data_IF_601322045519
#
_entry.id   IF_601322045519
#
_cell.length_a   1.000
_cell.length_b   1.000
_cell.length_c   1.000
_cell.angle_alpha   90.00
_cell.angle_beta   90.00
_cell.angle_gamma   90.00
#
_symmetry.space_group_name_H-M   'P 1'
#
loop_
_entity.id
_entity.type
_entity.pdbx_description
1 polymer ?
#
# COMPACT_ATOMS: atom_id res chain seq x y z
N UNK A 1 2.73 5.85 37.40
CA UNK A 1 2.66 5.51 36.18
C UNK A 1 3.58 4.09 36.62
N UNK A 2 3.74 2.96 36.03
CA UNK A 2 4.92 1.97 36.02
C UNK A 2 5.95 2.56 35.04
N UNK A 3 7.11 2.82 35.37
CA UNK A 3 8.06 3.86 34.73
C UNK A 3 8.37 3.25 33.07
N UNK A 4 8.15 1.90 33.03
CA UNK A 4 8.36 0.82 31.62
C UNK A 4 8.05 1.26 30.53
N UNK A 5 6.44 1.32 30.92
CA UNK A 5 5.50 1.75 30.12
C UNK A 5 5.61 3.35 29.24
N UNK A 6 5.48 4.40 30.10
CA UNK A 6 6.23 5.47 29.57
C UNK A 6 7.78 5.78 28.91
N UNK A 7 8.48 4.88 29.54
CA UNK A 7 10.27 4.34 28.56
C UNK A 7 9.40 4.11 27.35
N UNK A 8 8.85 3.21 26.99
CA UNK A 8 8.62 2.45 25.85
C UNK A 8 7.23 3.38 24.74
N UNK A 9 7.02 3.97 25.63
CA UNK A 9 6.35 4.89 24.41
C UNK A 9 7.31 6.16 24.03
N UNK A 10 8.29 6.72 25.09
CA UNK A 10 8.85 7.48 24.78
C UNK A 10 10.26 7.47 23.28
N UNK A 11 10.36 6.24 23.55
CA UNK A 11 11.12 5.42 22.61
C UNK A 11 10.61 5.15 21.76
N UNK A 12 9.09 4.87 21.74
CA UNK A 12 8.15 4.88 20.30
C UNK A 12 8.54 6.53 19.25
N UNK A 13 9.15 7.45 20.32
CA UNK A 13 8.56 8.60 19.96
C UNK A 13 9.44 9.05 19.43
N UNK A 14 10.65 8.64 20.21
CA UNK A 14 12.38 8.87 19.33
C UNK A 14 12.27 8.13 18.24
N UNK A 15 11.80 7.29 18.07
CA UNK A 15 12.50 6.57 16.66
C UNK A 15 11.35 6.71 15.53
N UNK A 16 10.41 6.49 15.89
CA UNK A 16 9.20 7.01 14.71
C UNK A 16 8.52 7.93 15.15
N UNK A 17 8.99 9.22 14.87
CA UNK A 17 8.24 10.82 15.33
C UNK A 17 7.10 10.98 14.17
N UNK A 18 5.77 11.25 14.37
CA UNK A 18 4.61 11.49 13.82
C UNK A 18 4.10 9.86 13.05
N UNK A 19 4.32 9.19 13.39
CA UNK A 19 4.42 7.74 12.39
C UNK A 19 3.21 7.17 13.78
N UNK A 20 2.86 7.12 15.35
CA UNK A 20 1.73 6.59 16.15
C UNK A 20 1.07 7.70 16.69
N UNK A 21 -0.23 7.60 17.61
CA UNK A 21 -0.78 7.81 18.71
C UNK A 21 -1.18 7.18 19.90
N UNK A 22 -1.02 7.77 20.68
CA UNK A 22 -1.50 6.99 22.07
C UNK A 22 -2.19 7.57 23.04
N UNK A 23 -3.45 6.99 23.02
CA UNK A 23 -4.56 7.88 24.08
C UNK A 23 -4.86 6.40 24.85
N UNK A 24 -5.10 7.27 26.54
CA UNK A 24 -5.55 6.51 27.49
C UNK A 24 -7.02 6.86 27.79
N UNK A 25 -7.99 6.08 27.48
CA UNK A 25 -9.43 6.35 28.17
C UNK A 25 -9.45 5.34 28.54
N UNK A 26 -10.59 5.08 29.56
CA UNK A 26 -10.88 3.95 30.49
C UNK A 26 -10.44 2.92 31.12
N UNK A 27 -8.85 3.60 31.47
CA UNK A 27 -8.18 2.65 32.35
C UNK A 27 -7.35 1.64 31.46
N UNK A 28 -7.28 2.03 29.88
CA UNK A 28 -6.60 1.29 29.25
C UNK A 28 -5.86 2.42 28.15
N UNK A 29 -4.68 2.22 27.72
CA UNK A 29 -4.06 2.50 26.58
C UNK A 29 -3.97 2.21 25.29
N UNK A 30 -4.89 3.00 24.18
CA UNK A 30 -4.84 2.13 22.96
C UNK A 30 -3.62 3.12 21.52
N UNK A 31 -2.68 2.68 21.66
CA UNK A 31 -1.63 3.25 20.55
C UNK A 31 -1.93 2.45 19.32
N UNK A 32 -2.25 3.89 18.41
CA UNK A 32 -2.14 2.91 17.08
C UNK A 32 -0.91 3.47 16.40
N UNK A 33 -0.54 2.77 15.19
CA UNK A 33 0.97 2.82 15.20
C UNK A 33 0.65 2.66 13.28
N UNK A 34 1.15 3.51 12.45
CA UNK A 34 1.01 3.41 11.01
C UNK A 34 2.54 2.92 10.70
N UNK A 35 1.95 1.55 10.28
CA UNK A 35 2.90 0.74 9.78
C UNK A 35 3.17 0.89 8.09
N UNK A 36 4.71 1.38 7.59
CA UNK A 36 5.02 1.66 6.23
C UNK A 36 6.40 1.06 6.32
N UNK A 37 6.57 0.53 4.93
CA UNK A 37 7.73 -0.05 5.11
C UNK A 37 8.91 1.61 4.81
N UNK A 38 10.22 0.84 4.40
CA UNK A 38 11.70 1.35 5.47
C UNK A 38 11.98 2.54 6.75
N UNK A 39 12.39 2.60 6.89
CA UNK A 39 12.93 3.33 8.07
C UNK A 39 12.73 5.13 8.09
N UNK A 40 12.67 5.67 9.64
CA UNK A 40 11.81 6.92 9.64
C UNK A 40 13.38 7.85 8.81
N UNK A 41 12.55 8.91 7.77
CA UNK A 41 13.00 10.03 7.16
C UNK A 41 13.79 9.64 6.27
N UNK A 42 13.84 8.66 5.57
CA UNK A 42 14.00 8.17 4.12
C UNK A 42 12.41 8.48 2.98
N UNK A 43 12.31 9.14 2.26
CA UNK A 43 11.40 9.11 1.83
C UNK A 43 11.66 8.07 0.55
N UNK A 44 11.46 6.74 0.66
CA UNK A 44 10.95 6.14 -0.84
C UNK A 44 9.80 6.24 -1.06
N UNK A 45 10.02 6.58 -2.63
CA UNK A 45 8.47 7.54 -3.21
C UNK A 45 7.24 6.52 -3.08
N UNK A 46 7.36 5.17 -2.85
CA UNK A 46 6.28 4.28 -3.02
C UNK A 46 5.68 4.06 -1.79
N UNK A 47 4.99 3.88 -1.39
CA UNK A 47 4.69 3.29 0.49
C UNK A 47 3.31 2.45 -0.04
N UNK A 48 3.54 1.39 -1.20
CA UNK A 48 2.41 0.60 -1.40
C UNK A 48 2.17 -0.18 -0.72
N UNK A 49 2.27 -0.47 0.48
CA UNK A 49 1.79 -1.22 1.55
C UNK A 49 1.65 -0.29 2.74
N UNK A 50 0.51 -0.64 3.45
CA UNK A 50 0.27 0.18 4.53
C UNK A 50 -0.79 -0.19 5.80
N UNK A 51 -0.61 -0.42 6.72
CA UNK A 51 -1.54 -0.75 7.59
C UNK A 51 -1.91 -0.26 9.02
N UNK A 52 -2.36 0.23 9.59
CA UNK A 52 -2.82 1.14 10.92
C UNK A 52 -2.10 -0.86 12.14
N UNK A 53 -1.31 -1.00 12.82
CA UNK A 53 -1.16 -1.71 14.07
C UNK A 53 -1.66 -0.99 15.70
N UNK A 54 -3.30 -1.78 15.85
CA UNK A 54 -3.41 -1.25 17.01
C UNK A 54 -2.85 -2.11 18.23
N UNK A 55 -2.32 -1.72 19.45
CA UNK A 55 -1.90 -2.07 20.46
C UNK A 55 -2.98 -1.77 21.90
N UNK A 56 -3.71 -2.32 22.51
CA UNK A 56 -4.46 -2.49 23.17
C UNK A 56 -4.39 -2.87 24.85
N UNK A 57 -3.79 -2.21 25.82
CA UNK A 57 -3.35 -2.43 27.25
C UNK A 57 -3.78 -1.32 28.61
N UNK A 58 -3.66 -2.59 29.47
CA UNK A 58 -3.59 -1.42 30.93
C UNK A 58 -3.16 -1.29 31.62
N UNK A 59 -3.12 -0.40 32.51
CA UNK A 59 -2.07 -0.50 34.04
C UNK A 59 -1.19 -1.58 33.80
N UNK A 60 -2.06 -3.09 33.98
CA UNK A 60 -0.72 -3.80 33.84
C UNK A 60 -0.32 -4.95 33.38
N UNK A 61 0.21 -4.01 32.12
CA UNK A 61 1.23 -4.05 31.47
C UNK A 61 2.70 -4.03 31.82
N UNK A 62 3.09 -4.35 31.67
CA UNK A 62 3.58 -5.71 30.46
C UNK A 62 3.43 -6.80 31.51
N UNK A 63 2.80 -7.18 32.87
CA UNK A 63 2.29 -8.58 33.06
C UNK A 63 1.23 -8.94 32.58
N UNK A 64 0.48 -8.26 32.32
CA UNK A 64 -0.69 -8.45 30.93
C UNK A 64 0.06 -8.30 29.71
N UNK A 65 -0.15 -8.86 28.89
CA UNK A 65 0.16 -8.84 27.57
C UNK A 65 -0.82 -8.13 26.98
N UNK A 66 -0.37 -7.30 25.45
CA UNK A 66 -1.17 -6.00 25.22
C UNK A 66 -2.06 -7.27 24.13
N UNK A 67 -3.35 -6.70 23.81
CA UNK A 67 -4.20 -7.04 22.63
C UNK A 67 -3.72 -6.48 21.70
N UNK A 68 -3.68 -6.82 20.33
CA UNK A 68 -3.48 -6.28 19.05
C UNK A 68 -4.49 -6.76 18.28
N UNK A 69 -4.73 -5.80 17.02
CA UNK A 69 -5.24 -6.04 16.02
C UNK A 69 -4.73 -5.08 14.68
N UNK A 70 -4.83 -5.39 13.64
CA UNK A 70 -4.45 -5.04 12.23
C UNK A 70 -5.75 -3.97 11.23
N UNK A 71 -5.59 -3.15 11.23
CA UNK A 71 -6.94 -1.65 10.50
C UNK A 71 -6.33 -1.25 9.47
N UNK A 72 -7.07 -0.33 8.35
CA UNK A 72 -7.03 0.21 7.13
C UNK A 72 -5.80 -0.34 6.46
N UNK A 73 -5.96 -1.90 6.09
CA UNK A 73 -4.65 -2.58 5.55
C UNK A 73 -4.88 -1.89 4.13
N UNK A 74 -3.83 -2.10 3.67
CA UNK A 74 -3.78 -1.73 2.19
C UNK A 74 -2.15 -2.34 1.32
N UNK A 75 -2.44 -3.19 0.31
CA UNK A 75 -1.50 -3.94 -0.12
C UNK A 75 -1.35 -5.34 0.13
N UNK A 76 -1.93 -5.87 1.02
CA UNK A 76 -1.86 -7.33 2.07
C UNK A 76 -3.30 -7.99 1.89
N UNK A 77 -3.04 -8.83 1.29
CA UNK A 77 -3.97 -10.00 1.37
C UNK A 77 -4.15 -11.02 2.62
N UNK A 78 -5.53 -10.88 2.92
CA UNK A 78 -6.34 -11.42 4.08
C UNK A 78 -5.40 -12.53 5.09
N UNK A 79 -4.80 -13.48 3.78
CA UNK A 79 -3.38 -15.10 4.36
C UNK A 79 -2.69 -14.34 4.85
N UNK A 80 -2.07 -13.24 4.24
CA UNK A 80 -1.01 -12.50 4.88
C UNK A 80 -1.01 -11.53 6.01
N UNK A 81 -2.12 -10.65 6.35
CA UNK A 81 -2.99 -10.09 7.66
C UNK A 81 -2.54 -11.49 8.60
N UNK A 82 -3.70 -12.70 8.50
CA UNK A 82 -3.71 -13.42 9.43
C UNK A 82 -2.13 -14.09 9.90
N UNK A 83 -1.40 -14.56 8.67
CA UNK A 83 -0.22 -14.77 8.89
C UNK A 83 0.31 -14.01 9.93
N UNK A 84 0.51 -12.48 9.78
CA UNK A 84 1.10 -11.56 10.33
C UNK A 84 0.75 -11.33 11.75
N UNK A 85 -0.36 -11.69 12.16
CA UNK A 85 -1.55 -11.92 13.18
C UNK A 85 -1.17 -13.03 14.13
N UNK A 86 -0.65 -14.18 13.28
CA UNK A 86 -0.51 -14.99 14.41
C UNK A 86 1.03 -15.02 14.15
N UNK A 87 2.10 -14.52 13.54
CA UNK A 87 3.42 -14.40 14.15
C UNK A 87 3.49 -13.01 15.74
N UNK A 88 2.81 -12.55 15.59
CA UNK A 88 2.66 -11.31 16.55
C UNK A 88 2.57 -11.80 17.83
N UNK A 89 1.21 -12.59 17.83
CA UNK A 89 1.00 -13.51 18.75
C UNK A 89 1.49 -14.85 19.58
N UNK A 90 2.09 -14.87 18.76
CA UNK A 90 3.33 -15.82 19.28
C UNK A 90 4.57 -15.00 19.76
N UNK A 91 4.40 -13.71 19.03
CA UNK A 91 5.95 -12.91 20.04
C UNK A 91 5.68 -12.41 21.30
N UNK A 92 4.23 -11.79 21.15
CA UNK A 92 3.66 -11.71 22.56
C UNK A 92 3.95 -12.80 23.94
N UNK A 93 3.39 -14.22 23.15
CA UNK A 93 3.71 -15.04 24.43
C UNK A 93 5.16 -15.46 24.67
N UNK A 94 6.03 -15.09 23.78
CA UNK A 94 7.28 -15.54 24.44
C UNK A 94 7.90 -14.33 25.35
N UNK A 95 7.15 -13.21 24.67
CA UNK A 95 8.04 -11.57 25.68
C UNK A 95 6.49 -11.54 27.00
N UNK A 96 6.10 -12.62 27.21
CA UNK A 96 5.19 -12.64 28.40
C UNK A 96 5.98 -11.92 29.97
N UNK A 97 5.26 -10.95 30.64
CA UNK A 97 5.83 -10.00 31.62
C UNK A 97 7.01 -9.36 30.88
N UNK A 98 7.05 -8.99 30.18
CA UNK A 98 7.97 -8.11 29.45
C UNK A 98 8.05 -6.84 28.09
N UNK A 99 8.21 -5.47 28.61
CA UNK A 99 7.71 -4.59 27.25
C UNK A 99 8.19 -5.24 26.19
N UNK A 100 6.87 -5.26 24.81
CA UNK A 100 7.15 -5.91 23.52
C UNK A 100 6.08 -4.62 22.32
N UNK A 101 5.95 -3.65 22.59
CA UNK A 101 5.29 -2.71 21.86
C UNK A 101 6.77 -2.28 20.40
N UNK A 102 7.18 -1.86 21.01
CA UNK A 102 8.80 -1.70 20.19
C UNK A 102 8.78 -3.25 19.30
N UNK A 103 9.48 -4.27 19.75
CA UNK A 103 9.30 -5.14 19.11
C UNK A 103 8.11 -5.83 18.24
N UNK A 104 7.34 -5.66 18.20
CA UNK A 104 6.04 -5.65 17.71
C UNK A 104 5.88 -4.68 16.41
N UNK A 105 6.44 -3.57 16.25
CA UNK A 105 6.54 -2.55 15.42
C UNK A 105 7.68 -3.03 14.52
N UNK A 106 8.90 -3.47 15.07
CA UNK A 106 10.17 -3.37 14.00
C UNK A 106 9.76 -4.96 13.58
N UNK A 107 8.82 -6.25 14.07
CA UNK A 107 8.56 -7.13 13.62
C UNK A 107 7.56 -6.73 12.32
N UNK A 108 6.63 -6.13 12.43
CA UNK A 108 5.42 -5.54 11.30
C UNK A 108 6.45 -4.84 10.31
N UNK A 109 7.51 -3.80 10.48
CA UNK A 109 8.03 -3.46 9.30
C UNK A 109 8.75 -4.24 8.58
N UNK A 110 9.31 -4.96 9.32
CA UNK A 110 10.57 -6.37 8.77
C UNK A 110 9.25 -7.31 7.69
N UNK A 111 8.01 -7.59 8.62
CA UNK A 111 7.47 -8.31 7.53
C UNK A 111 6.97 -7.65 6.17
N UNK A 112 6.89 -5.90 5.94
CA UNK A 112 6.83 -5.58 5.05
C UNK A 112 7.71 -4.31 4.13
N UNK A 113 8.98 -5.03 4.31
CA UNK A 113 10.15 -5.00 4.35
C UNK A 113 10.72 -4.79 2.63
N UNK A 114 10.51 -5.80 1.89
CA UNK A 114 10.28 -6.08 0.38
C UNK A 114 9.36 -4.86 -0.71
N UNK A 115 8.44 -4.04 -0.02
CA UNK A 115 7.33 -2.81 -0.17
C UNK A 115 6.26 -3.92 -1.25
N UNK A 116 6.69 -5.54 -1.64
CA UNK A 116 5.59 -5.32 -2.77
C UNK A 116 4.46 -6.13 -2.36
N UNK A 117 3.53 -5.55 -2.89
CA UNK A 117 2.06 -5.93 -2.51
C UNK A 117 1.81 -7.31 -2.53
N UNK A 118 1.03 -8.04 -2.00
CA UNK A 118 0.57 -9.17 -1.94
C UNK A 118 -0.79 -9.69 -3.02
N UNK A 119 -1.61 -8.34 -2.87
CA UNK A 119 -2.81 -8.53 -3.61
C UNK A 119 -2.56 -8.64 -5.33
N UNK A 120 -3.35 -9.04 -6.04
CA UNK A 120 -3.17 -8.80 -7.49
C UNK A 120 -3.29 -7.93 -8.03
N UNK A 121 -2.59 -7.18 -9.40
CA UNK A 121 -2.90 -6.74 -10.53
C UNK A 121 -4.76 -6.65 -10.26
N UNK A 122 -5.49 -5.79 -10.66
CA UNK A 122 -6.81 -5.30 -10.81
C UNK A 122 -7.08 -5.38 -12.28
N UNK A 123 -6.16 -5.55 -13.02
CA UNK A 123 -6.34 -5.79 -14.64
C UNK A 123 -5.96 -6.79 -15.00
N UNK A 124 -5.12 -8.45 -14.78
CA UNK A 124 -4.56 -8.97 -15.07
C UNK A 124 -4.52 -10.24 -14.05
N UNK A 125 -4.81 -9.68 -12.72
CA UNK A 125 -5.40 -10.71 -11.80
C UNK A 125 -3.94 -11.45 -11.69
N UNK A 126 -2.50 -11.05 -11.98
CA UNK A 126 -1.36 -11.47 -11.09
C UNK A 126 -0.96 -11.12 -10.12
N UNK A 127 0.20 -11.80 -9.42
CA UNK A 127 1.15 -10.95 -8.85
C UNK A 127 1.84 -10.02 -9.06
N UNK A 128 2.40 -9.25 -7.91
CA UNK A 128 3.99 -8.68 -8.15
C UNK A 128 5.04 -9.44 -7.86
N UNK A 129 5.90 -9.31 -8.63
CA UNK A 129 7.30 -9.63 -8.16
C UNK A 129 8.09 -8.79 -7.90
N UNK A 130 8.30 -7.78 -7.96
CA UNK A 130 9.30 -6.49 -7.90
C UNK A 130 8.31 -5.26 -7.82
N UNK A 131 8.93 -4.50 -6.82
CA UNK A 131 8.31 -3.23 -6.18
C UNK A 131 8.09 -2.06 -7.95
N UNK A 132 9.35 -2.21 -8.83
CA UNK A 132 9.61 -1.55 -10.05
C UNK A 132 8.27 -1.81 -10.63
N UNK A 133 7.48 -2.41 -10.88
CA UNK A 133 6.59 -3.33 -11.16
C UNK A 133 5.58 -2.67 -11.43
N UNK A 134 5.18 -1.80 -9.95
CA UNK A 134 3.69 -1.83 -9.04
C UNK A 134 3.50 -0.19 -9.88
N UNK A 135 2.46 -0.25 -10.33
CA UNK A 135 1.96 1.13 -10.23
C UNK A 135 0.46 1.25 -9.42
N UNK A 136 0.80 2.10 -8.33
CA UNK A 136 -0.47 2.27 -7.04
C UNK A 136 -0.96 3.58 -7.52
N UNK A 137 -2.59 3.79 -7.37
CA UNK A 137 -3.42 4.91 -7.45
C UNK A 137 -3.45 5.45 -5.65
N UNK A 138 -3.70 6.97 -5.48
CA UNK A 138 -3.80 7.29 -4.31
C UNK A 138 -4.64 6.70 -3.78
N UNK A 139 -5.62 6.00 -3.81
CA UNK A 139 -6.88 5.32 -3.05
C UNK A 139 -5.95 3.25 -3.28
N UNK A 140 -4.83 3.55 -3.17
CA UNK A 140 -4.55 2.00 -3.27
C UNK A 140 -5.01 1.12 -4.23
N UNK A 141 -5.49 1.31 -5.16
CA UNK A 141 -5.52 0.56 -6.75
C UNK A 141 -4.31 0.25 -7.05
N UNK A 142 -4.25 -1.51 -7.29
CA UNK A 142 -2.42 -1.65 -7.67
C UNK A 142 -2.89 -2.55 -9.40
N UNK A 143 -1.82 -2.05 -10.17
CA UNK A 143 -1.61 -2.11 -11.59
C UNK A 143 0.06 -2.47 -11.56
N UNK A 144 0.24 -3.49 -12.59
CA UNK A 144 1.11 -4.09 -13.35
C UNK A 144 1.54 -2.48 -14.00
N UNK A 145 2.94 -1.99 -14.23
CA UNK A 145 3.31 -0.31 -14.78
C UNK A 145 2.29 -1.14 -16.79
N UNK A 146 3.18 -2.26 -16.94
CA UNK A 146 2.42 -2.43 -18.04
C UNK A 146 0.99 -2.30 -18.23
N UNK A 147 0.42 -3.55 -17.36
CA UNK A 147 -1.13 -3.25 -17.80
C UNK A 147 -2.23 -1.84 -17.84
N UNK A 148 -1.38 -0.95 -16.97
CA UNK A 148 -2.10 0.54 -16.74
C UNK A 148 -1.56 1.03 -18.10
N UNK A 149 -0.38 1.53 -18.54
CA UNK A 149 -0.11 1.77 -19.45
C UNK A 149 -0.46 0.99 -20.50
N UNK A 150 -1.30 -0.12 -21.18
CA UNK A 150 -2.29 -0.90 -22.13
C UNK A 150 -3.38 0.24 -21.92
N UNK A 151 -3.97 0.28 -20.76
CA UNK A 151 -5.18 0.69 -20.38
C UNK A 151 -5.02 2.03 -21.08
N UNK A 152 -4.35 3.05 -20.50
CA UNK A 152 -4.08 4.48 -20.82
C UNK A 152 -3.73 4.68 -22.32
N UNK A 153 -2.67 3.88 -22.91
CA UNK A 153 -3.00 3.95 -24.59
C UNK A 153 -3.87 3.38 -25.04
N UNK A 154 -4.97 2.34 -24.95
CA UNK A 154 -5.96 2.02 -25.38
C UNK A 154 -7.35 3.62 -25.01
N UNK A 155 -7.83 4.00 -23.94
CA UNK A 155 -8.07 4.96 -24.08
C UNK A 155 -7.66 6.18 -24.83
N UNK A 156 -6.95 6.50 -25.13
CA UNK A 156 -5.91 7.71 -25.61
C UNK A 156 -6.20 7.58 -27.31
N UNK A 157 -6.10 6.09 -27.60
CA UNK A 157 -6.31 5.81 -28.79
C UNK A 157 -7.96 5.95 -29.13
N UNK A 158 -8.60 5.56 -28.42
CA UNK A 158 -10.35 5.38 -28.91
C UNK A 158 -10.83 6.81 -28.62
N UNK A 159 -10.34 7.67 -27.59
CA UNK A 159 -10.86 9.25 -27.77
C UNK A 159 -10.31 9.51 -29.24
N UNK A 160 -8.93 9.49 -29.36
CA UNK A 160 -8.77 10.27 -30.95
C UNK A 160 -9.42 9.61 -32.23
N UNK A 161 -9.99 8.45 -31.94
CA UNK A 161 -10.52 7.96 -33.11
C UNK A 161 -11.98 8.25 -33.17
N UNK A 162 -12.82 8.63 -31.99
CA UNK A 162 -13.93 9.73 -31.41
C UNK A 162 -13.90 10.64 -31.49
N UNK A 163 -13.03 11.74 -31.18
CA UNK A 163 -12.39 13.16 -31.85
C UNK A 163 -12.26 13.34 -33.40
N UNK A 164 -11.87 12.45 -34.25
CA UNK A 164 -11.93 12.14 -35.39
C UNK A 164 -12.75 12.24 -36.22
N UNK A 165 -13.91 11.22 -35.44
CA UNK A 165 -15.41 10.74 -35.86
C UNK A 165 -16.35 11.95 -36.09
N UNK A 166 -16.35 12.70 -34.53
CA UNK A 166 -17.29 13.57 -34.10
C UNK A 166 -16.93 14.98 -35.10
N UNK A 167 -15.22 15.30 -35.69
CA UNK A 167 -14.85 16.66 -36.24
C UNK A 167 -15.08 16.16 -37.48
N UNK A 168 -15.38 14.99 -38.25
CA UNK A 168 -16.14 15.56 -39.75
C UNK A 168 -17.32 14.92 -39.39
N UNK A 169 -18.07 15.02 -38.72
CA UNK A 169 -19.90 14.99 -38.49
C UNK A 169 -20.24 16.48 -38.49
N UNK A 170 -19.39 16.84 -37.24
CA UNK A 170 -19.90 18.59 -36.32
C UNK A 170 -18.59 18.97 -36.36
N UNK A 171 -17.76 19.76 -36.88
CA UNK A 171 -16.65 20.80 -37.39
C UNK A 171 -16.94 21.91 -36.04
N UNK A 172 -17.81 22.59 -36.10
CA UNK A 172 -18.01 23.69 -35.01
C UNK A 172 -18.25 23.28 -33.23
N UNK A 173 -17.95 22.08 -33.20
CA UNK A 173 -18.57 21.34 -31.89
C UNK A 173 -16.99 21.89 -30.69
N UNK A 174 -17.20 22.01 -29.87
CA UNK A 174 -16.13 21.69 -28.46
C UNK A 174 -16.05 20.47 -28.08
N UNK A 175 -14.43 19.96 -28.66
CA UNK A 175 -14.71 18.45 -27.92
C UNK A 175 -14.39 18.47 -26.36
N UNK A 176 -14.89 17.41 -25.59
CA UNK A 176 -14.43 16.86 -24.24
C UNK A 176 -13.03 16.62 -24.47
N UNK A 177 -12.57 17.22 -23.26
CA UNK A 177 -11.33 16.54 -23.40
C UNK A 177 -10.89 14.94 -22.86
N UNK A 178 -10.07 14.78 -23.29
CA UNK A 178 -9.50 13.24 -22.74
C UNK A 178 -9.88 12.45 -20.73
N UNK A 179 -10.91 12.14 -20.75
CA UNK A 179 -11.01 12.15 -19.31
C UNK A 179 -10.37 10.26 -18.97
N UNK A 180 -9.32 10.41 -18.53
CA UNK A 180 -8.57 8.84 -18.09
C UNK A 180 -8.69 8.77 -16.68
N UNK A 181 -9.84 7.38 -16.42
CA UNK A 181 -10.10 7.29 -14.83
C UNK A 181 -9.80 5.94 -14.42
N UNK A 182 -9.04 5.68 -13.24
CA UNK A 182 -8.83 4.47 -12.54
C UNK A 182 -10.23 3.07 -13.10
N UNK A 183 -9.27 2.39 -13.91
CA UNK A 183 -10.10 1.18 -14.40
C UNK A 183 -11.14 0.41 -13.56
N UNK A 184 -10.44 0.74 -12.12
CA UNK A 184 -10.92 -0.36 -11.26
C UNK A 184 -12.39 0.50 -9.78
N UNK A 185 -11.79 2.08 -9.82
CA UNK A 185 -13.02 2.94 -9.01
C UNK A 185 -13.72 3.49 -9.85
N UNK A 186 -13.37 3.81 -11.51
CA UNK A 186 -13.72 4.62 -12.05
C UNK A 186 -14.25 6.36 -11.59
N UNK A 187 -13.60 6.53 -10.20
CA UNK A 187 -13.44 7.79 -9.63
C UNK A 187 -12.33 8.43 -9.62
N UNK A 188 -11.03 8.07 -9.59
CA UNK A 188 -9.86 8.51 -9.35
C UNK A 188 -9.46 8.81 -11.23
N UNK A 189 -9.13 10.39 -10.97
CA UNK A 189 -8.44 10.25 -11.82
C UNK A 189 -6.70 10.12 -12.50
N UNK A 190 -6.60 9.54 -13.41
CA UNK A 190 -5.39 9.51 -13.88
C UNK A 190 -4.21 10.06 -14.82
N UNK A 191 -3.48 10.33 -14.78
CA UNK A 191 -2.35 11.32 -15.81
C UNK A 191 -1.95 10.44 -17.16
N UNK A 192 -1.95 11.09 -18.14
CA UNK A 192 -1.88 10.79 -19.67
C UNK A 192 0.20 10.38 -19.18
N UNK A 193 0.67 8.90 -18.84
CA UNK A 193 2.22 9.21 -18.56
C UNK A 193 2.55 8.39 -19.66
N UNK A 194 3.82 9.11 -20.76
CA UNK A 194 4.13 8.65 -21.93
C UNK A 194 4.95 7.26 -21.48
N UNK A 195 5.98 7.58 -19.88
CA UNK A 195 6.76 6.21 -19.79
C UNK A 195 5.72 4.91 -19.71
N UNK A 196 4.81 5.17 -18.84
CA UNK A 196 3.66 4.18 -18.87
C UNK A 196 3.86 3.10 -20.10
N UNK A 197 3.25 4.12 -20.90
CA UNK A 197 2.80 3.61 -22.20
C UNK A 197 4.37 2.79 -23.30
N UNK A 198 4.97 3.91 -22.62
CA UNK A 198 6.37 3.35 -23.49
C UNK A 198 6.94 1.40 -22.95
N UNK A 199 6.85 1.24 -21.72
CA UNK A 199 6.71 -0.05 -20.84
C UNK A 199 6.07 -1.21 -21.36
N UNK A 200 4.50 -0.51 -21.90
CA UNK A 200 3.56 -1.12 -22.23
C UNK A 200 4.03 -1.74 -23.64
N UNK A 201 4.72 -0.46 -24.93
CA UNK A 201 5.07 -1.18 -26.33
C UNK A 201 6.87 -1.94 -25.92
N UNK A 202 7.20 -1.78 -25.37
CA UNK A 202 7.92 -2.28 -25.00
C UNK A 202 8.34 -3.79 -24.72
N UNK A 203 7.14 -4.38 -23.88
CA UNK A 203 6.80 -6.00 -23.64
C UNK A 203 6.64 -6.37 -24.94
N UNK A 204 6.01 -5.94 -25.97
CA UNK A 204 5.09 -6.30 -27.10
C UNK A 204 6.05 -6.60 -27.90
N UNK A 205 7.34 -5.89 -28.13
CA UNK A 205 8.15 -5.88 -28.98
C UNK A 205 9.26 -7.09 -28.43
N UNK A 206 8.99 -7.76 -26.98
CA UNK A 206 9.93 -8.97 -26.76
C UNK A 206 9.47 -10.09 -26.85
N UNK A 207 7.90 -10.07 -26.84
CA UNK A 207 7.09 -11.26 -27.17
C UNK A 207 6.50 -11.43 -28.57
N UNK A 208 6.77 -10.53 -29.38
CA UNK A 208 6.93 -10.98 -30.54
C UNK A 208 8.55 -11.38 -31.52
N UNK A 209 9.09 -11.16 -30.75
CA UNK A 209 10.33 -11.89 -31.16
C UNK A 209 10.55 -12.83 -30.99
N UNK A 210 10.04 -13.81 -30.05
CA UNK A 210 10.31 -15.16 -29.25
C UNK A 210 9.39 -16.28 -29.72
N UNK A 211 7.84 -15.23 -30.44
CA UNK A 211 6.88 -15.85 -30.99
C UNK A 211 7.60 -16.33 -32.53
N UNK A 212 8.92 -16.40 -33.18
CA UNK A 212 9.67 -16.44 -34.39
C UNK A 212 10.58 -17.44 -34.45
N UNK A 213 10.72 -17.73 -33.43
CA UNK A 213 11.45 -19.47 -33.30
C UNK A 213 11.24 -20.59 -33.61
#
# INVERSE_FOLDING_TARGET
MDNKVQEELDLLREIFPGEFKANFNLDQYVVTFVVTPGIGFNNSPSKLIKFNLIMKFTSKYPTESPTISIECVHGLKEKDISRLLSYLKELISDRKGDPVLFDLVDFCREFISSNIPTVECAICLNYFRNEADVYCTTNFHYFHNYCIGEYVNRRRIEYEKEMSELSTKCPYTEFPPLELLCPLCHAESLSLSEDLINVARSKENTESCDSSK
#
